data_IF_654882776411
#
_entry.id   IF_654882776411
#
_cell.length_a   1.000
_cell.length_b   1.000
_cell.length_c   1.000
_cell.angle_alpha   90.00
_cell.angle_beta   90.00
_cell.angle_gamma   90.00
#
_symmetry.space_group_name_H-M   'P 1'
#
loop_
_entity.id
_entity.type
_entity.pdbx_description
1 polymer ?
#
# COMPACT_ATOMS: atom_id res chain seq x y z
N UNK A 1 24.39 18.65 -16.92
CA UNK A 1 24.07 17.47 -16.43
C UNK A 1 22.78 17.68 -15.87
N UNK A 2 23.24 18.21 -14.25
CA UNK A 2 21.81 18.26 -13.22
C UNK A 2 20.41 19.23 -13.63
N UNK A 3 20.84 20.13 -14.33
CA UNK A 3 19.83 20.89 -15.07
C UNK A 3 18.92 19.59 -16.04
N UNK A 4 19.39 19.28 -17.38
CA UNK A 4 19.05 17.85 -18.15
C UNK A 4 18.29 16.94 -17.68
N UNK A 5 18.80 16.28 -16.47
CA UNK A 5 18.20 15.69 -15.94
C UNK A 5 16.46 15.79 -14.88
N UNK A 6 17.26 17.19 -14.18
CA UNK A 6 15.99 17.75 -13.71
C UNK A 6 15.11 18.23 -14.57
N UNK A 7 14.96 18.43 -15.92
CA UNK A 7 13.98 18.92 -16.79
C UNK A 7 13.56 16.90 -17.35
N UNK A 8 14.20 16.51 -17.61
CA UNK A 8 13.49 15.02 -18.01
C UNK A 8 12.92 14.63 -16.67
N UNK A 9 13.07 14.43 -15.42
CA UNK A 9 12.67 13.98 -13.93
C UNK A 9 11.60 14.98 -14.15
N UNK A 10 11.74 16.20 -14.65
CA UNK A 10 9.91 17.12 -14.45
C UNK A 10 8.99 16.89 -15.20
N UNK A 11 9.17 15.84 -16.62
CA UNK A 11 8.74 15.51 -17.46
C UNK A 11 8.31 13.83 -17.72
N UNK A 12 9.05 13.09 -16.77
CA UNK A 12 8.33 12.17 -16.25
C UNK A 12 7.36 12.23 -14.75
N UNK A 13 7.44 12.52 -14.24
CA UNK A 13 6.47 13.12 -13.14
C UNK A 13 5.26 13.99 -14.18
N UNK A 14 4.96 14.51 -15.09
CA UNK A 14 3.78 14.71 -15.78
C UNK A 14 2.49 14.34 -15.59
N UNK A 15 3.07 12.72 -16.18
CA UNK A 15 2.11 11.80 -16.25
C UNK A 15 1.41 11.09 -15.08
N UNK A 16 2.28 11.27 -13.97
CA UNK A 16 2.02 10.24 -12.70
C UNK A 16 1.10 11.33 -11.89
N UNK A 17 -0.01 10.07 -12.23
CA UNK A 17 -1.67 10.73 -11.43
C UNK A 17 -1.59 9.45 -10.31
N UNK A 18 -3.03 9.67 -9.74
CA UNK A 18 -3.66 8.29 -8.99
C UNK A 18 -4.09 7.33 -9.86
N UNK A 19 -4.23 7.51 -11.06
CA UNK A 19 -4.63 6.08 -12.40
C UNK A 19 -3.20 6.07 -12.82
N UNK A 20 -2.00 6.32 -12.34
CA UNK A 20 -1.06 5.72 -13.54
C UNK A 20 -0.55 4.12 -13.24
N UNK A 21 -0.72 3.24 -14.15
CA UNK A 21 -0.73 1.71 -14.42
C UNK A 21 0.50 1.48 -14.64
N UNK A 22 1.03 1.01 -13.19
CA UNK A 22 2.42 0.38 -13.30
C UNK A 22 3.05 -0.68 -14.20
N UNK A 23 1.81 -1.70 -14.15
CA UNK A 23 1.33 -2.63 -15.25
C UNK A 23 1.58 -2.60 -17.13
N UNK A 24 1.86 -1.17 -17.31
CA UNK A 24 1.73 -0.55 -18.64
C UNK A 24 2.93 -0.20 -18.94
N UNK A 25 4.08 -0.49 -17.99
CA UNK A 25 5.45 0.39 -18.22
C UNK A 25 6.51 -0.72 -18.37
N UNK A 26 7.51 -0.12 -18.71
CA UNK A 26 8.75 -1.16 -18.32
C UNK A 26 9.28 -0.94 -16.50
N UNK A 27 9.75 -2.16 -16.10
CA UNK A 27 10.49 -1.96 -14.35
C UNK A 27 11.50 -0.34 -15.01
N UNK A 28 12.59 -1.04 -15.54
CA UNK A 28 12.97 0.48 -15.47
C UNK A 28 12.30 1.73 -15.64
N UNK A 29 11.53 1.94 -16.35
CA UNK A 29 10.14 3.29 -16.28
C UNK A 29 9.86 3.05 -14.89
N UNK A 30 9.34 2.27 -14.00
CA UNK A 30 9.13 2.48 -12.47
C UNK A 30 10.22 2.99 -11.69
N UNK A 31 11.79 2.37 -12.13
CA UNK A 31 12.52 2.47 -10.94
C UNK A 31 12.92 4.19 -11.05
N UNK A 32 12.87 4.63 -12.24
CA UNK A 32 13.24 5.80 -12.69
C UNK A 32 12.24 7.24 -12.31
N UNK A 33 11.14 6.72 -12.15
CA UNK A 33 9.63 7.36 -11.74
C UNK A 33 10.12 7.47 -10.37
N UNK A 34 10.47 6.28 -9.44
CA UNK A 34 10.74 6.24 -8.11
C UNK A 34 12.12 7.24 -7.77
N UNK A 35 13.24 7.49 -8.74
CA UNK A 35 14.23 8.21 -8.05
C UNK A 35 13.63 9.27 -8.40
N UNK A 36 12.65 9.89 -9.75
CA UNK A 36 12.35 11.19 -9.70
C UNK A 36 11.23 11.51 -8.55
N UNK A 37 10.13 10.98 -8.33
CA UNK A 37 9.71 11.20 -6.86
C UNK A 37 10.00 11.78 -5.66
N UNK A 38 11.86 11.10 -5.28
CA UNK A 38 12.49 11.60 -4.01
C UNK A 38 13.39 12.63 -4.48
N UNK A 39 13.78 12.74 -5.75
CA UNK A 39 14.38 14.23 -6.17
C UNK A 39 13.50 15.11 -6.20
N UNK A 40 12.32 15.46 -6.70
CA UNK A 40 11.43 16.37 -6.86
C UNK A 40 10.62 16.87 -5.68
N UNK A 41 10.89 16.05 -4.57
CA UNK A 41 10.94 16.47 -3.40
C UNK A 41 11.68 16.84 -2.24
N UNK A 42 13.49 16.85 -3.52
CA UNK A 42 13.72 17.69 -2.98
C UNK A 42 14.81 16.84 -1.06
N UNK A 43 14.75 16.04 -1.32
CA UNK A 43 15.13 15.16 -0.28
C UNK A 43 16.76 14.86 -0.19
N UNK A 44 16.80 14.38 -1.33
CA UNK A 44 18.70 13.59 -1.93
C UNK A 44 19.33 15.20 -1.38
N UNK A 45 19.21 16.47 -1.92
CA UNK A 45 20.46 17.55 -1.73
C UNK A 45 20.00 17.90 -0.46
N UNK A 46 19.03 17.84 0.53
CA UNK A 46 19.13 18.25 1.43
C UNK A 46 19.68 17.19 2.73
N UNK A 47 19.49 16.31 2.22
CA UNK A 47 20.44 15.36 3.36
C UNK A 47 21.48 14.36 2.75
N UNK A 48 22.40 15.22 1.91
CA UNK A 48 23.28 15.14 1.36
C UNK A 48 23.90 13.95 0.65
N UNK A 49 22.47 13.45 0.52
CA UNK A 49 22.44 11.30 -0.11
C UNK A 49 22.79 11.72 -1.63
N UNK A 50 23.74 11.04 -2.51
CA UNK A 50 24.12 10.99 -3.62
C UNK A 50 23.42 10.12 -4.36
N UNK A 51 23.00 10.81 -5.66
CA UNK A 51 22.02 10.30 -6.75
C UNK A 51 22.23 8.43 -7.17
N UNK A 52 23.73 8.80 -7.15
CA UNK A 52 23.69 6.89 -7.40
C UNK A 52 23.84 6.06 -5.65
N UNK A 53 24.06 6.72 -4.62
CA UNK A 53 23.48 5.91 -3.48
C UNK A 53 22.17 5.24 -3.66
N UNK A 54 21.18 6.38 -3.66
CA UNK A 54 19.63 5.83 -4.06
C UNK A 54 19.03 4.80 -4.48
N UNK A 55 19.93 5.56 -5.76
CA UNK A 55 19.84 4.55 -6.91
C UNK A 55 20.19 3.07 -6.77
N UNK A 56 21.21 2.82 -5.98
CA UNK A 56 21.92 1.65 -5.68
C UNK A 56 20.75 0.89 -4.55
N UNK A 57 20.18 1.50 -3.76
CA UNK A 57 19.06 1.29 -2.49
C UNK A 57 17.83 0.85 -3.05
N UNK A 58 16.96 2.00 -4.29
CA UNK A 58 16.04 1.32 -5.08
C UNK A 58 16.07 0.16 -5.88
N UNK A 59 17.08 0.07 -6.54
CA UNK A 59 17.35 -1.86 -6.85
C UNK A 59 17.63 -2.58 -5.98
N UNK A 60 18.85 -2.72 -4.80
CA UNK A 60 18.40 -3.53 -3.54
C UNK A 60 16.99 -3.84 -3.25
N UNK A 61 16.42 -2.28 -2.80
CA UNK A 61 15.16 -3.04 -2.19
C UNK A 61 13.85 -3.48 -3.04
N UNK A 62 13.97 -2.91 -4.62
CA UNK A 62 13.35 -4.21 -5.76
C UNK A 62 13.94 -6.04 -5.84
N UNK A 63 15.13 -6.22 -5.50
CA UNK A 63 15.44 -7.70 -5.72
C UNK A 63 14.82 -8.18 -3.99
N UNK A 64 14.41 -7.25 -3.32
CA UNK A 64 13.78 -8.16 -2.14
C UNK A 64 12.27 -8.14 -2.49
N UNK A 65 11.76 -7.94 -3.53
CA UNK A 65 9.96 -8.08 -3.69
C UNK A 65 10.56 -9.57 -4.43
N UNK A 66 9.57 -10.44 -4.17
CA UNK A 66 9.07 -11.78 -4.88
C UNK A 66 8.01 -11.81 -5.91
N UNK A 67 8.04 -12.60 -6.91
CA UNK A 67 7.55 -12.53 -7.78
C UNK A 67 5.95 -13.36 -7.16
N UNK A 68 5.39 -12.40 -5.81
CA UNK A 68 3.99 -12.86 -5.69
C UNK A 68 2.88 -11.92 -6.49
N UNK A 69 1.28 -12.57 -6.01
CA UNK A 69 0.95 -11.91 -6.80
C UNK A 69 0.18 -10.56 -6.77
N UNK A 70 0.08 -10.06 -5.41
CA UNK A 70 -0.34 -8.78 -4.95
C UNK A 70 0.92 -8.09 -4.07
N UNK A 71 1.42 -8.59 -3.27
CA UNK A 71 2.84 -7.90 -2.55
C UNK A 71 3.78 -7.86 -2.91
N UNK A 72 4.12 -6.82 -4.15
CA UNK A 72 5.19 -7.12 -5.36
C UNK A 72 5.89 -5.94 -5.40
N UNK A 73 6.77 -5.69 -6.11
CA UNK A 73 7.11 -4.29 -6.47
C UNK A 73 5.99 -3.54 -7.23
N UNK A 74 5.45 -3.59 -7.86
CA UNK A 74 4.08 -2.73 -8.48
C UNK A 74 3.41 -2.35 -7.41
N UNK A 75 3.14 -3.09 -6.27
CA UNK A 75 2.00 -2.43 -5.38
C UNK A 75 2.95 -1.77 -4.65
N UNK A 76 4.43 -1.88 -4.27
CA UNK A 76 4.93 -0.73 -3.14
C UNK A 76 4.84 0.47 -4.09
N UNK A 77 5.33 0.95 -5.15
CA UNK A 77 5.51 0.99 -6.66
C UNK A 77 4.16 2.34 -5.93
N UNK A 78 3.14 1.72 -6.46
CA UNK A 78 1.55 2.08 -6.02
C UNK A 78 1.30 3.02 -5.07
N UNK A 79 1.65 1.90 -3.47
CA UNK A 79 1.85 3.13 -2.68
C UNK A 79 2.64 4.18 -2.47
N UNK A 80 3.71 3.96 -2.65
CA UNK A 80 4.58 5.31 -2.74
C UNK A 80 4.26 6.60 -3.82
N UNK A 81 3.40 6.59 -4.90
CA UNK A 81 3.10 6.85 -5.90
C UNK A 81 2.29 7.92 -5.13
N UNK A 82 1.09 7.28 -4.23
CA UNK A 82 0.38 7.41 -3.90
C UNK A 82 0.95 8.80 -2.51
N UNK A 83 1.30 8.03 -1.75
CA UNK A 83 1.98 8.60 -0.56
C UNK A 83 2.91 10.22 -1.14
N UNK A 84 3.58 9.94 -2.38
CA UNK A 84 4.03 11.18 -3.27
C UNK A 84 3.22 12.37 -3.35
N UNK A 85 1.99 12.09 -4.23
CA UNK A 85 1.08 12.51 -4.78
C UNK A 85 -0.04 12.70 -3.42
N UNK A 86 0.07 12.78 -2.40
CA UNK A 86 -0.58 13.40 -1.39
C UNK A 86 -0.08 14.67 -0.84
N UNK A 87 1.60 14.17 -0.93
CA UNK A 87 2.49 14.98 -0.10
C UNK A 87 2.59 16.17 -0.69
N UNK A 88 2.85 16.21 -2.58
CA UNK A 88 2.43 17.02 -3.37
C UNK A 88 1.47 18.02 -3.44
N UNK A 89 0.42 17.40 -3.67
CA UNK A 89 -1.01 17.88 -3.62
C UNK A 89 -1.60 18.64 -2.24
N UNK A 90 -1.04 18.09 -1.24
CA UNK A 90 -1.60 18.85 0.17
C UNK A 90 -0.92 19.68 0.59
N UNK A 91 -1.10 21.27 0.32
CA UNK A 91 -0.61 22.02 1.34
C UNK A 91 -0.50 21.90 2.98
N UNK A 92 -1.38 21.48 3.74
CA UNK A 92 -1.31 20.90 5.20
C UNK A 92 -0.42 19.65 5.18
N UNK A 93 -0.22 19.03 4.23
CA UNK A 93 1.16 17.62 4.38
C UNK A 93 1.80 18.68 4.49
N UNK A 94 2.06 18.99 3.05
CA UNK A 94 3.75 20.05 3.50
C UNK A 94 4.20 20.61 4.38
N UNK A 95 3.03 21.15 5.59
CA UNK A 95 3.68 21.50 6.54
C UNK A 95 4.36 21.19 7.28
N UNK A 96 3.26 20.37 7.52
CA UNK A 96 3.60 19.08 8.78
C UNK A 96 4.41 18.06 8.17
N UNK A 97 4.58 17.60 7.39
CA UNK A 97 5.98 16.86 6.70
C UNK A 97 6.93 17.50 6.36
N UNK A 98 7.16 18.70 6.44
CA UNK A 98 8.00 19.76 5.91
C UNK A 98 9.34 19.43 5.99
N UNK A 99 10.56 18.64 7.21
CA UNK A 99 11.62 18.28 7.48
C UNK A 99 12.01 17.38 6.26
N UNK A 100 13.32 16.95 5.84
CA UNK A 100 13.86 16.57 4.78
C UNK A 100 13.61 15.23 5.14
N UNK A 101 14.17 14.73 6.87
CA UNK A 101 13.94 13.51 7.09
C UNK A 101 12.59 12.90 6.50
N UNK A 102 11.65 13.66 7.39
CA UNK A 102 10.44 13.35 7.81
C UNK A 102 9.57 13.24 5.79
N UNK A 103 10.01 13.85 4.99
CA UNK A 103 9.48 13.90 3.69
C UNK A 103 10.43 12.28 3.17
N UNK A 104 11.45 12.11 3.19
CA UNK A 104 12.50 11.12 2.95
C UNK A 104 11.70 9.80 3.63
N UNK A 105 11.50 9.62 4.84
CA UNK A 105 10.94 8.54 5.78
C UNK A 105 9.49 8.02 5.45
N UNK A 106 8.70 9.06 5.15
CA UNK A 106 7.29 8.95 4.32
C UNK A 106 7.70 8.14 2.89
N UNK A 107 8.57 8.44 1.98
CA UNK A 107 8.79 8.22 0.69
C UNK A 107 9.25 6.64 0.98
N UNK A 108 10.15 6.63 1.57
CA UNK A 108 11.13 5.16 1.95
C UNK A 108 10.17 3.86 2.42
N UNK A 109 9.43 4.64 3.74
CA UNK A 109 8.50 3.93 4.43
C UNK A 109 7.65 3.28 3.40
N UNK A 110 6.96 4.03 2.24
CA UNK A 110 6.20 3.47 1.39
C UNK A 110 6.59 2.53 0.56
N UNK A 111 7.87 2.65 -0.04
CA UNK A 111 8.83 1.43 -0.87
C UNK A 111 9.21 0.75 -0.03
N UNK A 112 9.27 0.26 1.00
CA UNK A 112 9.90 -0.37 1.96
C UNK A 112 8.83 -1.43 2.99
N UNK A 113 7.57 -0.67 2.59
CA UNK A 113 6.77 -1.44 3.56
C UNK A 113 6.22 -3.04 3.75
N UNK A 114 6.45 -3.78 2.52
CA UNK A 114 6.20 -5.07 2.00
C UNK A 114 7.26 -5.82 1.82
N UNK A 115 8.76 -5.16 2.17
CA UNK A 115 10.17 -5.94 1.25
C UNK A 115 9.81 -7.41 2.29
N UNK A 116 10.53 -8.47 1.16
CA UNK A 116 10.30 -10.13 1.93
C UNK A 116 8.98 -10.58 1.67
N UNK A 117 7.67 -9.49 1.36
CA UNK A 117 6.68 -10.44 1.65
C UNK A 117 6.77 -12.05 0.80
N UNK A 118 5.99 -12.56 1.76
CA UNK A 118 5.85 -14.09 1.30
C UNK A 118 4.51 -14.69 0.87
N UNK A 119 4.00 -13.68 0.28
CA UNK A 119 2.30 -13.71 -0.31
C UNK A 119 2.10 -14.67 0.74
N UNK A 120 1.75 -14.68 2.09
CA UNK A 120 0.35 -15.11 3.27
C UNK A 120 0.80 -13.68 4.15
N UNK A 121 -0.87 -14.09 4.81
CA UNK A 121 -0.53 -12.67 5.80
C UNK A 121 -0.11 -13.64 7.36
N UNK A 122 -0.16 -12.46 8.31
CA UNK A 122 0.31 -12.59 9.65
C UNK A 122 -0.19 -14.26 10.41
N UNK A 123 -1.50 -14.04 10.14
CA UNK A 123 -2.67 -14.97 10.81
C UNK A 123 -1.86 -16.49 10.40
N UNK A 124 -1.88 -17.01 8.72
CA UNK A 124 -0.84 -17.68 8.04
C UNK A 124 0.85 -18.67 8.90
N UNK A 125 1.93 -17.17 9.59
CA UNK A 125 2.86 -17.42 9.90
C UNK A 125 2.70 -17.80 11.04
N UNK A 126 1.64 -17.06 11.85
CA UNK A 126 1.16 -17.08 13.47
C UNK A 126 1.13 -18.98 13.12
N UNK A 127 -0.05 -19.38 12.21
CA UNK A 127 -0.68 -20.57 12.43
C UNK A 127 0.17 -21.96 12.30
N UNK A 128 1.35 -21.50 10.79
CA UNK A 128 2.13 -22.26 10.90
C UNK A 128 3.51 -22.58 11.40
N UNK A 129 3.37 -22.15 12.61
CA UNK A 129 4.72 -21.77 13.75
C UNK A 129 5.46 -21.39 12.70
N UNK A 130 5.79 -20.54 11.62
CA UNK A 130 7.11 -19.80 11.25
C UNK A 130 8.02 -19.14 11.56
N UNK A 131 9.11 -19.07 11.25
CA UNK A 131 10.89 -19.32 12.02
C UNK A 131 10.23 -17.59 12.39
N UNK A 132 9.22 -16.72 11.50
CA UNK A 132 9.72 -15.26 11.50
C UNK A 132 8.19 -14.93 12.68
N UNK A 133 7.27 -15.84 12.49
CA UNK A 133 6.44 -16.10 13.81
C UNK A 133 6.80 -15.96 14.92
N UNK A 134 7.92 -17.44 15.87
CA UNK A 134 8.99 -17.02 16.72
C UNK A 134 9.76 -16.11 16.76
N UNK A 135 10.29 -15.49 15.71
CA UNK A 135 11.08 -14.84 15.97
C UNK A 135 10.63 -13.11 16.26
N UNK A 136 9.37 -12.88 15.81
CA UNK A 136 8.67 -11.27 16.03
C UNK A 136 7.54 -11.79 17.56
N UNK A 137 7.62 -13.22 17.78
CA UNK A 137 6.75 -13.24 18.98
C UNK A 137 5.33 -13.08 18.73
N UNK A 138 4.84 -13.53 17.33
CA UNK A 138 3.24 -13.71 17.08
C UNK A 138 2.65 -12.39 16.48
N UNK A 139 3.44 -11.24 16.88
CA UNK A 139 3.48 -10.01 17.08
C UNK A 139 3.83 -8.76 15.42
N UNK A 140 2.86 -8.41 14.90
CA UNK A 140 3.02 -7.52 13.37
C UNK A 140 4.61 -8.66 12.76
N UNK A 141 4.12 -9.93 12.35
CA UNK A 141 4.99 -10.57 12.04
C UNK A 141 5.89 -10.37 10.67
N UNK A 142 4.92 -9.91 9.76
CA UNK A 142 5.77 -9.37 8.68
C UNK A 142 6.30 -7.84 8.47
N UNK A 143 5.44 -7.09 9.34
CA UNK A 143 5.56 -5.46 9.40
C UNK A 143 7.33 -5.27 10.19
N UNK A 144 7.27 -6.07 11.43
CA UNK A 144 8.77 -6.23 11.98
C UNK A 144 9.84 -7.10 10.84
N UNK A 145 9.59 -7.67 9.60
CA UNK A 145 10.39 -8.29 8.64
C UNK A 145 10.62 -7.18 8.12
N UNK A 146 9.80 -6.34 7.06
CA UNK A 146 9.70 -5.72 6.64
C UNK A 146 10.57 -4.42 7.16
N UNK A 147 10.49 -3.95 8.19
CA UNK A 147 11.25 -3.11 9.29
C UNK A 147 13.08 -3.42 9.24
N UNK A 148 12.77 -5.01 9.71
CA UNK A 148 14.47 -5.16 9.61
C UNK A 148 14.97 -4.93 7.88
N UNK A 149 14.32 -5.94 6.98
CA UNK A 149 14.95 -5.83 5.77
C UNK A 149 15.06 -4.37 4.92
N UNK A 150 14.44 -3.50 5.59
CA UNK A 150 14.36 -2.09 4.94
C UNK A 150 15.77 -1.27 5.76
N UNK A 151 16.04 -1.55 7.15
CA UNK A 151 17.05 -1.31 7.88
C UNK A 151 17.98 -1.92 7.71
N UNK A 152 18.83 -2.86 7.03
CA UNK A 152 19.68 -3.83 6.99
C UNK A 152 20.00 -3.63 5.25
N UNK A 153 19.09 -2.93 4.40
CA UNK A 153 19.48 -2.64 2.86
C UNK A 153 19.66 -1.21 3.35
N UNK A 154 19.16 0.08 3.86
CA UNK A 154 20.02 1.10 4.34
C UNK A 154 21.35 0.89 4.59
N UNK A 155 21.37 0.08 5.96
CA UNK A 155 23.15 0.34 6.21
C UNK A 155 24.14 -0.29 5.37
N UNK A 156 23.48 -1.44 4.73
CA UNK A 156 24.65 -2.10 3.43
C UNK A 156 24.98 -0.68 2.73
N UNK A 157 24.29 0.08 2.10
CA UNK A 157 24.44 1.09 1.49
C UNK A 157 24.99 2.43 1.92
N UNK A 158 25.28 2.55 3.46
CA UNK A 158 25.75 3.88 4.46
C UNK A 158 25.31 4.61 4.76
N UNK A 159 23.64 4.26 4.29
CA UNK A 159 22.32 5.71 4.49
C UNK A 159 23.16 6.09 5.65
N UNK A 160 23.09 5.69 6.89
CA UNK A 160 22.61 5.91 8.13
C UNK A 160 24.15 6.95 8.24
N UNK A 161 25.04 7.03 7.34
CA UNK A 161 26.36 7.76 7.81
C UNK A 161 26.27 9.00 6.79
N UNK A 162 25.28 9.22 5.92
CA UNK A 162 24.77 10.65 5.53
C UNK A 162 24.02 11.35 6.26
N UNK A 163 23.14 10.63 6.40
CA UNK A 163 21.87 11.47 7.68
C UNK A 163 22.49 11.39 9.29
N UNK A 164 23.61 10.51 9.73
CA UNK A 164 24.37 11.03 11.39
C UNK A 164 24.98 12.00 11.48
N UNK A 165 25.38 12.92 10.29
CA UNK A 165 26.48 13.94 10.39
C UNK A 165 26.66 14.93 11.52
N UNK A 166 25.80 14.87 12.40
CA UNK A 166 25.76 16.27 13.43
C UNK A 166 23.91 16.33 13.96
N UNK A 167 23.16 15.55 13.95
CA UNK A 167 21.81 16.38 13.78
C UNK A 167 20.67 14.96 14.55
N UNK A 168 21.17 13.48 14.75
CA UNK A 168 20.10 13.00 15.15
C UNK A 168 19.25 12.50 13.97
N UNK A 169 19.10 12.68 12.63
CA UNK A 169 18.60 12.49 11.64
C UNK A 169 18.30 11.35 11.82
N UNK A 170 19.58 10.51 11.55
CA UNK A 170 18.64 8.83 11.71
C UNK A 170 18.05 8.23 12.43
N UNK A 171 17.85 8.80 14.04
CA UNK A 171 17.30 8.39 14.92
C UNK A 171 15.83 8.97 14.92
N UNK A 172 15.76 9.89 14.28
CA UNK A 172 14.32 10.70 13.85
C UNK A 172 13.67 9.81 12.86
N UNK A 173 14.54 9.42 11.29
CA UNK A 173 14.27 8.91 10.01
C UNK A 173 13.77 6.89 10.92
N UNK A 174 14.27 6.60 11.33
CA UNK A 174 13.98 5.11 12.25
C UNK A 174 12.96 5.15 12.80
N UNK A 175 12.70 6.22 13.94
CA UNK A 175 11.38 6.45 14.59
C UNK A 175 10.60 6.72 13.68
N UNK A 176 10.08 7.66 12.89
CA UNK A 176 9.14 7.61 11.86
C UNK A 176 9.13 6.51 10.80
N UNK A 177 9.86 5.76 10.36
CA UNK A 177 9.65 4.78 9.24
C UNK A 177 9.57 3.65 10.24
N UNK A 178 9.67 3.16 11.47
CA UNK A 178 9.30 2.51 12.18
C UNK A 178 8.05 2.04 12.46
N UNK A 179 7.37 3.16 13.04
CA UNK A 179 6.07 3.88 13.33
C UNK A 179 4.84 3.40 12.26
N UNK A 180 5.50 4.05 10.59
CA UNK A 180 4.89 4.07 9.95
C UNK A 180 4.34 2.52 9.04
N UNK A 181 5.67 1.77 9.16
CA UNK A 181 5.55 0.22 8.59
C UNK A 181 5.01 0.21 8.98
N UNK A 182 4.88 -0.12 11.11
CA UNK A 182 4.19 -1.15 11.96
C UNK A 182 2.72 -0.98 11.75
N UNK A 183 2.55 0.53 11.33
CA UNK A 183 1.18 0.63 11.36
C UNK A 183 0.42 0.49 9.89
N UNK A 184 1.17 -0.54 8.81
CA UNK A 184 0.45 -0.84 7.77
C UNK A 184 -0.46 -2.36 8.79
N UNK A 185 0.30 -2.95 9.77
CA UNK A 185 -0.31 -4.25 10.62
C UNK A 185 -2.21 -3.87 10.42
N UNK A 186 -2.90 -4.56 9.40
CA UNK A 186 -4.36 -4.70 9.47
C UNK A 186 -4.90 -4.57 11.13
N UNK A 187 -4.14 -5.56 11.59
CA UNK A 187 -4.62 -5.74 13.38
C UNK A 187 -4.97 -4.02 14.07
N UNK A 188 -4.00 -2.82 13.79
CA UNK A 188 -3.91 -1.98 14.12
C UNK A 188 -5.13 -1.44 13.49
N UNK A 189 -5.46 -1.71 12.62
CA UNK A 189 -6.22 -0.64 11.13
C UNK A 189 -7.91 -0.05 12.07
N UNK A 190 -8.48 -0.80 13.52
CA UNK A 190 -8.99 0.02 14.77
C UNK A 190 -8.72 1.10 15.16
N UNK A 191 -7.88 0.41 15.97
CA UNK A 191 -7.11 1.48 16.82
C UNK A 191 -6.84 3.03 16.06
N UNK A 192 -5.90 2.85 14.91
CA UNK A 192 -5.23 3.85 14.29
C UNK A 192 -6.50 4.74 13.16
N UNK A 193 -7.64 3.79 13.42
CA UNK A 193 -8.90 4.77 12.66
C UNK A 193 -9.45 5.63 14.18
N UNK A 194 -9.31 5.07 15.31
CA UNK A 194 -9.86 5.92 16.90
C UNK A 194 -8.98 7.00 16.92
N UNK A 195 -7.43 7.06 16.42
CA UNK A 195 -6.58 8.13 16.65
C UNK A 195 -7.06 9.07 15.62
N UNK A 196 -7.31 8.85 14.22
CA UNK A 196 -7.66 9.75 13.40
C UNK A 196 -8.71 10.76 13.64
N UNK A 197 -9.90 9.51 13.97
CA UNK A 197 -11.15 10.55 14.46
C UNK A 197 -10.62 11.30 16.13
N UNK A 198 -10.13 11.21 16.42
CA UNK A 198 -9.72 11.92 17.57
C UNK A 198 -9.13 13.30 17.25
N UNK A 199 -8.13 13.28 16.38
CA UNK A 199 -7.26 14.14 15.67
C UNK A 199 -8.00 14.90 14.47
N UNK A 200 -9.24 14.75 14.04
CA UNK A 200 -10.05 15.26 13.57
C UNK A 200 -10.34 16.39 14.20
N UNK A 201 -10.85 16.54 15.51
CA UNK A 201 -11.25 17.40 16.34
C UNK A 201 -10.08 18.12 17.06
N UNK A 202 -8.96 17.51 17.27
CA UNK A 202 -7.43 18.51 17.44
C UNK A 202 -6.09 17.97 16.84
N UNK A 203 -6.46 18.20 15.18
CA UNK A 203 -5.08 17.67 14.86
C UNK A 203 -3.48 18.12 15.39
N UNK A 204 -3.71 18.49 16.35
CA UNK A 204 -2.14 18.84 17.57
C UNK A 204 -1.57 18.17 18.41
N UNK A 205 -2.86 17.05 18.02
CA UNK A 205 -2.42 15.88 18.90
C UNK A 205 -1.90 15.31 17.97
N UNK A 206 -1.45 15.03 16.90
CA UNK A 206 -0.43 14.31 16.28
C UNK A 206 1.21 14.58 16.32
N UNK A 207 1.99 13.79 16.42
CA UNK A 207 3.22 13.99 16.09
C UNK A 207 3.51 13.70 14.64
N UNK A 208 4.45 14.34 13.71
CA UNK A 208 4.97 13.96 12.33
C UNK A 208 5.10 12.48 12.08
N UNK A 209 5.19 11.66 12.95
CA UNK A 209 5.36 10.06 12.57
C UNK A 209 3.84 9.70 12.91
N UNK A 210 3.05 9.60 13.78
CA UNK A 210 1.79 10.01 13.54
C UNK A 210 1.14 10.15 12.11
N UNK A 211 1.34 11.26 11.43
CA UNK A 211 1.15 12.10 9.89
C UNK A 211 1.35 10.95 8.98
N UNK A 212 2.87 10.58 8.85
CA UNK A 212 3.43 9.95 8.18
C UNK A 212 2.72 8.43 7.75
N UNK A 213 2.93 7.68 9.60
CA UNK A 213 1.92 6.88 9.46
C UNK A 213 0.69 6.59 8.67
N UNK A 214 -0.18 7.34 9.06
CA UNK A 214 -1.62 7.56 8.64
C UNK A 214 -1.56 7.61 6.81
N UNK A 215 -0.69 8.13 6.45
CA UNK A 215 -0.58 8.97 5.09
C UNK A 215 -0.06 7.07 4.47
N UNK A 216 0.59 6.96 5.15
CA UNK A 216 1.16 5.37 4.76
C UNK A 216 0.26 4.25 4.62
N UNK A 217 -0.64 3.75 5.30
CA UNK A 217 -1.87 2.82 5.75
C UNK A 217 -2.86 3.85 4.70
N UNK A 218 -3.12 5.08 4.50
CA UNK A 218 -4.31 5.33 3.20
C UNK A 218 -3.79 4.87 2.42
N UNK A 219 -2.41 4.59 1.93
CA UNK A 219 -1.94 4.56 0.46
C UNK A 219 -2.12 3.69 0.35
N UNK A 220 -1.23 2.80 1.18
CA UNK A 220 -1.78 1.00 1.26
C UNK A 220 -3.03 0.19 1.07
N UNK A 221 -3.66 1.11 1.77
CA UNK A 221 -5.53 0.86 1.35
C UNK A 221 -6.29 1.49 0.22
N UNK A 222 -5.23 2.13 -0.63
CA UNK A 222 -5.79 2.69 -1.59
C UNK A 222 -6.45 2.41 -3.28
N UNK A 223 -6.06 0.96 -3.53
CA UNK A 223 -6.25 -0.16 -4.15
C UNK A 223 -7.93 0.05 -4.88
N UNK A 224 -9.20 0.34 -4.54
CA UNK A 224 -10.33 0.21 -4.35
C UNK A 224 -10.99 1.96 -4.46
N UNK A 225 -9.82 2.89 -4.41
CA UNK A 225 -9.96 4.47 -5.07
C UNK A 225 -9.55 4.77 -6.26
N UNK A 226 -9.18 3.64 -6.86
CA UNK A 226 -8.39 3.93 -8.24
C UNK A 226 -9.61 4.07 -9.69
N UNK A 227 -9.25 4.17 -10.76
CA UNK A 227 -10.28 3.96 -11.69
C UNK A 227 -10.70 1.98 -11.79
N UNK A 228 -11.60 2.05 -12.16
CA UNK A 228 -12.43 0.84 -11.77
C UNK A 228 -11.64 -0.32 -12.77
N UNK A 229 -10.90 -0.58 -13.86
CA UNK A 229 -10.60 -1.48 -14.32
C UNK A 229 -9.22 -1.42 -13.50
N UNK A 230 -8.52 -0.53 -13.35
CA UNK A 230 -7.30 -1.04 -12.70
C UNK A 230 -7.28 -1.71 -10.89
N UNK A 231 -8.67 -1.33 -10.56
CA UNK A 231 -9.17 -1.40 -9.23
C UNK A 231 -9.30 -3.02 -9.26
N UNK A 232 -10.12 -3.16 -10.41
CA UNK A 232 -10.17 -4.55 -10.53
C UNK A 232 -8.57 -5.53 -10.94
N UNK A 233 -7.89 -4.76 -11.61
CA UNK A 233 -6.54 -5.61 -12.01
C UNK A 233 -5.66 -5.57 -10.48
N UNK A 234 -5.74 -5.08 -9.16
CA UNK A 234 -5.58 -5.10 -8.35
C UNK A 234 -6.74 -6.39 -7.07
N UNK A 235 -7.19 -6.33 -7.12
CA UNK A 235 -8.52 -7.18 -6.73
C UNK A 235 -8.23 -9.16 -7.33
N UNK A 236 -8.24 -9.02 -9.13
CA UNK A 236 -7.31 -10.50 -9.55
C UNK A 236 -5.74 -10.45 -8.40
N UNK A 237 -5.63 -10.15 -8.34
CA UNK A 237 -4.16 -10.27 -7.51
C UNK A 237 -4.23 -10.48 -6.39
N UNK A 238 -4.88 -9.74 -5.46
CA UNK A 238 -5.07 -10.27 -3.96
C UNK A 238 -6.18 -11.38 -3.69
N UNK A 239 -6.74 -11.64 -4.44
CA UNK A 239 -7.85 -12.78 -4.49
C UNK A 239 -6.99 -14.19 -4.89
N UNK A 240 -5.47 -13.70 -6.05
CA UNK A 240 -4.97 -15.24 -6.52
C UNK A 240 -4.09 -15.61 -5.14
N UNK A 241 -3.48 -14.02 -4.70
CA UNK A 241 -3.03 -13.99 -3.14
C UNK A 241 -3.36 -15.63 -2.14
N UNK A 242 -4.50 -15.08 -2.15
CA UNK A 242 -5.44 -15.59 -1.26
C UNK A 242 -5.42 -16.96 -1.78
N UNK A 243 -5.98 -17.57 -2.51
CA UNK A 243 -5.94 -18.64 -3.26
C UNK A 243 -4.76 -19.47 -2.77
N UNK A 244 -3.46 -18.99 -3.46
CA UNK A 244 -2.01 -19.55 -3.16
C UNK A 244 -2.00 -19.79 -1.61
N UNK A 245 -2.49 -18.74 -0.55
CA UNK A 245 -2.24 -18.88 0.94
C UNK A 245 -3.24 -20.38 1.32
N UNK A 246 -4.48 -20.19 0.86
CA UNK A 246 -5.69 -21.19 0.57
C UNK A 246 -4.93 -22.64 0.65
N UNK A 247 -4.54 -23.34 -0.37
CA UNK A 247 -3.58 -24.38 -0.86
C UNK A 247 -2.72 -24.26 0.07
N UNK A 248 -1.89 -23.91 0.61
CA UNK A 248 -0.69 -23.80 1.67
C UNK A 248 -1.17 -24.45 2.68
N UNK A 249 -2.69 -23.58 3.43
CA UNK A 249 -2.99 -24.11 4.49
C UNK A 249 -3.57 -25.40 4.79
N UNK A 250 -4.34 -25.69 3.37
CA UNK A 250 -5.06 -27.12 3.09
C UNK A 250 -3.79 -28.20 3.26
N UNK A 251 -2.51 -27.63 2.41
CA UNK A 251 -1.21 -29.34 2.45
C UNK A 251 -0.84 -29.28 3.95
N UNK A 252 -0.70 -27.68 4.39
CA UNK A 252 -0.39 -28.45 5.82
C UNK A 252 -1.03 -28.90 6.99
N UNK A 253 -2.41 -28.94 6.28
CA UNK A 253 -3.56 -29.63 7.57
C UNK A 253 -3.83 -28.01 8.58
N UNK A 254 -3.82 -26.93 8.12
CA UNK A 254 -4.24 -25.48 8.71
C UNK A 254 -5.84 -25.33 8.56
N UNK A 255 -5.90 -24.88 9.75
CA UNK A 255 -7.32 -23.72 9.30
C UNK A 255 -7.43 -23.13 8.19
N UNK A 256 -7.89 -22.97 6.98
CA UNK A 256 -8.60 -21.98 5.71
C UNK A 256 -9.36 -20.77 6.79
N UNK A 257 -9.04 -19.17 6.42
CA UNK A 257 -10.05 -18.52 6.42
C UNK A 257 -11.19 -18.51 5.93
N UNK A 258 -12.35 -18.59 6.15
CA UNK A 258 -13.85 -18.62 5.21
C UNK A 258 -13.67 -17.54 4.07
N UNK A 259 -12.90 -16.36 4.86
CA UNK A 259 -13.16 -15.30 2.86
C UNK A 259 -12.02 -16.06 1.96
N UNK A 260 -11.26 -16.86 2.43
CA UNK A 260 -10.18 -17.00 1.33
C UNK A 260 -10.68 -18.99 0.38
N UNK A 261 -12.00 -18.88 0.98
CA UNK A 261 -12.76 -19.98 0.31
C UNK A 261 -13.70 -19.87 -0.70
N UNK A 262 -14.20 -20.46 -1.99
CA UNK A 262 -14.78 -20.59 -2.53
C UNK A 262 -14.85 -19.00 -3.42
N UNK A 263 -13.90 -18.57 -3.90
CA UNK A 263 -14.01 -17.41 -4.19
C UNK A 263 -14.40 -17.11 -5.86
N UNK A 264 -15.61 -17.61 -6.21
CA UNK A 264 -16.41 -17.70 -7.38
C UNK A 264 -16.61 -15.73 -7.58
N UNK A 265 -17.51 -15.59 -8.84
CA UNK A 265 -17.32 -14.56 -8.71
C UNK A 265 -18.23 -13.11 -7.37
N UNK A 266 -19.37 -13.76 -7.59
CA UNK A 266 -20.24 -13.52 -6.32
C UNK A 266 -19.89 -13.44 -5.31
N UNK A 267 -18.90 -14.24 -4.57
CA UNK A 267 -18.42 -14.19 -3.60
C UNK A 267 -17.18 -13.21 -3.11
N UNK A 268 -16.37 -13.07 -4.73
CA UNK A 268 -15.54 -11.98 -4.30
C UNK A 268 -15.93 -10.83 -4.36
N UNK A 269 -17.32 -10.08 -4.90
CA UNK A 269 -17.92 -9.18 -5.18
C UNK A 269 -18.23 -8.16 -3.85
N UNK A 270 -18.72 -9.37 -2.77
CA UNK A 270 -19.34 -9.74 -1.79
C UNK A 270 -18.39 -9.40 -0.34
N UNK A 271 -17.14 -9.88 -0.42
CA UNK A 271 -16.11 -9.71 0.39
C UNK A 271 -15.33 -7.83 -0.15
N UNK A 272 -15.44 -7.79 -1.38
CA UNK A 272 -14.91 -6.75 -1.78
C UNK A 272 -15.99 -5.56 -1.42
N UNK A 273 -17.09 -5.43 -1.34
CA UNK A 273 -18.28 -4.85 -0.74
C UNK A 273 -17.87 -4.52 1.03
N UNK A 274 -18.35 -5.28 1.68
CA UNK A 274 -17.70 -5.70 2.79
C UNK A 274 -16.55 -5.21 3.55
N UNK A 275 -14.87 -5.03 2.50
CA UNK A 275 -14.08 -4.51 3.14
C UNK A 275 -14.27 -3.12 2.47
N UNK A 276 -15.14 -2.61 1.79
CA UNK A 276 -15.28 -1.30 1.49
C UNK A 276 -16.29 -0.25 2.69
N UNK A 277 -17.21 -1.21 2.79
CA UNK A 277 -18.32 -0.59 4.10
C UNK A 277 -17.60 -0.95 5.11
N UNK A 278 -16.61 -1.43 5.48
CA UNK A 278 -16.48 -1.80 7.35
C UNK A 278 -15.56 -1.60 7.45
N UNK A 279 -14.25 -1.06 5.94
CA UNK A 279 -12.59 -1.03 6.51
C UNK A 279 -12.61 0.61 5.50
N UNK A 280 -12.54 0.57 4.56
CA UNK A 280 -11.95 1.42 3.55
C UNK A 280 -12.87 2.54 3.83
N UNK A 281 -14.61 2.77 3.80
CA UNK A 281 -15.18 4.00 4.02
C UNK A 281 -14.88 4.82 5.44
N UNK A 282 -15.16 3.52 5.99
CA UNK A 282 -14.95 4.65 7.71
C UNK A 282 -13.78 5.01 7.54
N UNK A 283 -12.63 4.55 6.74
CA UNK A 283 -11.14 5.62 7.09
C UNK A 283 -10.55 6.07 6.28
N UNK A 284 -10.66 6.10 4.82
CA UNK A 284 -10.83 7.25 3.94
C UNK A 284 -11.99 8.56 4.52
N UNK A 285 -13.31 8.21 4.88
CA UNK A 285 -13.60 9.48 5.48
C UNK A 285 -12.81 9.95 6.14
N UNK A 286 -12.81 9.74 7.40
CA UNK A 286 -11.80 10.07 8.20
C UNK A 286 -10.62 11.09 7.94
N UNK A 287 -10.01 10.38 7.30
CA UNK A 287 -8.71 10.50 6.39
C UNK A 287 -9.27 11.93 5.36
N UNK A 288 -10.51 11.92 5.29
CA UNK A 288 -10.65 13.37 4.08
C UNK A 288 -11.15 14.72 4.96
N UNK A 289 -11.71 13.81 6.38
CA UNK A 289 -12.09 15.01 7.49
C UNK A 289 -10.46 15.99 8.29
N UNK A 290 -9.51 15.05 8.10
CA UNK A 290 -8.13 15.05 8.35
C UNK A 290 -7.61 16.01 7.45
N UNK A 291 -7.56 15.70 6.31
CA UNK A 291 -6.79 16.37 5.63
C UNK A 291 -7.78 16.68 4.47
N UNK A 292 -8.67 17.77 4.42
CA UNK A 292 -10.05 18.36 3.84
C UNK A 292 -9.47 18.89 2.62
N UNK A 293 -10.26 18.03 1.61
CA UNK A 293 -10.43 18.42 -0.54
C UNK A 293 -9.27 18.01 -0.81
N UNK A 294 -8.31 16.87 -0.11
CA UNK A 294 -6.78 16.81 -1.13
C UNK A 294 -7.57 14.96 -1.22
N UNK A 295 -8.17 14.66 -0.73
CA UNK A 295 -8.61 13.13 -0.40
C UNK A 295 -9.91 12.94 -1.37
N UNK A 296 -10.65 13.84 -1.23
CA UNK A 296 -12.42 13.81 -2.02
C UNK A 296 -12.53 12.95 -2.96
N UNK A 297 -11.90 13.36 -4.49
CA UNK A 297 -11.74 12.62 -5.32
C UNK A 297 -11.72 11.02 -5.01
N UNK A 298 -10.93 10.70 -4.47
CA UNK A 298 -10.25 9.45 -3.85
C UNK A 298 -11.83 8.65 -3.13
N UNK A 299 -12.56 9.37 -2.41
CA UNK A 299 -13.63 9.12 -1.74
C UNK A 299 -14.53 8.71 -2.52
N UNK A 300 -14.37 9.99 -3.62
CA UNK A 300 -15.69 9.75 -4.68
C UNK A 300 -15.61 8.45 -5.36
N UNK A 301 -14.29 7.88 -5.87
CA UNK A 301 -14.06 7.18 -6.91
C UNK A 301 -14.13 5.40 -6.02
N UNK A 302 -14.23 5.28 -4.15
CA UNK A 302 -14.29 4.43 -3.58
C UNK A 302 -15.67 4.41 -3.24
N UNK A 303 -16.49 5.29 -3.14
CA UNK A 303 -18.17 5.05 -3.52
C UNK A 303 -18.61 4.75 -4.95
N UNK A 304 -17.75 4.99 -6.01
CA UNK A 304 -18.04 4.30 -7.42
C UNK A 304 -17.71 3.12 -7.41
N UNK A 305 -16.80 2.60 -6.72
CA UNK A 305 -16.03 1.36 -7.04
C UNK A 305 -17.49 0.00 -6.19
N UNK A 306 -18.29 0.77 -5.05
CA UNK A 306 -18.94 -0.57 -4.18
C UNK A 306 -20.48 0.17 -5.06
N UNK A 307 -20.46 1.05 -5.78
CA UNK A 307 -22.06 1.17 -6.55
C UNK A 307 -21.48 -0.07 -7.81
N UNK A 308 -20.31 -0.10 -8.40
CA UNK A 308 -19.92 -1.58 -9.45
C UNK A 308 -20.11 -2.82 -9.25
N UNK A 309 -19.56 -3.06 -7.62
CA UNK A 309 -19.84 -3.99 -7.15
C UNK A 309 -21.49 -4.33 -6.93
N UNK A 310 -22.21 -3.43 -6.63
CA UNK A 310 -23.55 -3.63 -6.42
C UNK A 310 -24.06 -3.77 -7.84
N UNK A 311 -24.14 -3.26 -8.66
CA UNK A 311 -24.42 -3.83 -9.86
C UNK A 311 -23.96 -5.03 -10.49
N UNK A 312 -22.98 -5.29 -10.70
CA UNK A 312 -22.19 -6.65 -10.56
C UNK A 312 -22.68 -7.98 -9.58
N UNK A 313 -22.79 -8.03 -8.73
CA UNK A 313 -24.15 -8.53 -7.77
C UNK A 313 -25.81 -8.62 -8.34
N UNK A 314 -26.28 -7.64 -8.75
CA UNK A 314 -27.28 -7.56 -9.46
C UNK A 314 -27.44 -8.21 -10.76
N UNK A 315 -26.59 -7.79 -11.52
CA UNK A 315 -26.39 -9.28 -12.76
C UNK A 315 -26.55 -10.12 -12.41
N UNK A 316 -25.52 -10.53 -11.71
CA UNK A 316 -25.02 -12.33 -11.49
C UNK A 316 -26.50 -12.60 -10.70
N UNK A 317 -27.47 -11.70 -10.30
CA UNK A 317 -28.27 -12.96 -9.63
C UNK A 317 -29.88 -13.10 -10.72
N UNK A 318 -29.69 -12.06 -11.77
CA UNK A 318 -30.45 -11.99 -12.46
C UNK A 318 -30.25 -13.10 -13.66
N UNK A 319 -28.98 -13.71 -13.78
CA UNK A 319 -28.53 -14.67 -14.52
C UNK A 319 -29.15 -16.18 -13.93
N UNK A 320 -28.81 -16.06 -12.62
CA UNK A 320 -29.18 -17.41 -11.74
C UNK A 320 -30.55 -17.44 -12.02
N UNK A 321 -31.43 -16.31 -11.96
CA UNK A 321 -32.94 -16.40 -11.97
C UNK A 321 -33.29 -16.72 -13.65
N UNK A 322 -32.46 -16.25 -14.79
CA UNK A 322 -32.96 -16.61 -16.06
C UNK A 322 -32.61 -17.68 -16.69
N UNK A 323 -31.17 -18.78 -15.74
CA UNK A 323 -31.16 -19.99 -16.27
C UNK A 323 -31.91 -21.32 -15.96
N UNK A 324 -32.60 -20.37 -14.89
CA UNK A 324 -33.59 -21.85 -14.35
C UNK A 324 -34.79 -22.33 -15.12
N UNK A 325 -35.32 -21.69 -16.07
CA UNK A 325 -36.48 -21.48 -16.78
C UNK A 325 -36.12 -22.49 -18.23
N UNK A 326 -35.36 -22.64 -18.29
CA UNK A 326 -34.99 -23.75 -19.76
C UNK A 326 -34.73 -25.17 -19.73
N UNK A 327 -35.30 -25.64 -18.98
CA UNK A 327 -35.24 -27.35 -18.78
C UNK A 327 -36.79 -28.01 -18.11
N UNK A 328 -37.50 -27.83 -18.97
CA UNK A 328 -38.11 -29.45 -19.36
C UNK A 328 -39.29 -29.19 -20.82
N UNK A 329 -39.36 -29.25 -21.37
CA UNK A 329 -40.13 -29.96 -22.61
C UNK A 329 -39.39 -31.45 -23.07
N UNK A 330 -39.73 -31.95 -21.97
CA UNK A 330 -39.83 -33.36 -22.27
C UNK A 330 -40.53 -34.01 -23.52
N UNK A 331 -40.32 -34.70 -25.03
CA UNK A 331 -41.64 -35.42 -25.60
C UNK A 331 -42.81 -35.77 -25.40
N UNK A 332 -43.62 -35.08 -25.60
CA UNK A 332 -45.10 -36.35 -25.79
C UNK A 332 -44.65 -37.27 -27.27
N UNK A 333 -44.62 -38.28 -26.79
CA UNK A 333 -45.30 -38.95 -27.83
C UNK A 333 -46.45 -39.78 -27.74
#
# INVERSE_FOLDING_TARGET
MKLVQMEQDSEALKEIDYNYNPFSVSEDQVTDNILAMFDSVGVLDALDIPADVIHAIVLDVKSQYTDVPFHNFNHVYTVLQMCYLILKGSTLVQKIVSTPVARFALLMSALCHDMNHPGNNNDFEIKSESELAILYNDISVLENLHCSSMFETLRRHNLHKFMDSNRGEWRDFRDIATTAILSTDMSQHKVLLQKVLGAVKDPGTLEVKDWVAYIVHTADLGNLTLEWDLALMWEDRIFKEFENQAEKEQKQGLEVATYMLNLDEVSRAKIQMGFIDYVLLPWWEAMNKLIPNDLEERLVCLKRSRENYTQVLSVLARKEQGGGAGGNEGPEA
#
